data_IF_588635938557
#
_entry.id   IF_588635938557
#
_cell.length_a   1.000
_cell.length_b   1.000
_cell.length_c   1.000
_cell.angle_alpha   90.00
_cell.angle_beta   90.00
_cell.angle_gamma   90.00
#
_symmetry.space_group_name_H-M   'P 1'
#
loop_
_entity.id
_entity.type
_entity.pdbx_description
1 polymer ?
#
# COMPACT_ATOMS: atom_id res chain seq x y z
N UNK A 1 12.25 4.69 7.24
CA UNK A 1 11.70 3.44 6.03
C UNK A 1 11.07 4.75 5.29
N UNK A 2 11.31 4.15 3.83
CA UNK A 2 10.39 4.27 2.35
C UNK A 2 9.51 3.48 1.93
N UNK A 3 8.47 3.49 1.75
CA UNK A 3 7.76 2.25 0.75
C UNK A 3 7.75 3.07 -0.75
N UNK A 4 7.90 2.00 -1.30
CA UNK A 4 8.01 2.03 -3.09
C UNK A 4 6.71 1.15 -3.36
N UNK A 5 5.75 1.89 -4.01
CA UNK A 5 4.31 1.15 -4.14
C UNK A 5 4.45 1.24 -5.77
N UNK A 6 3.62 0.28 -6.59
CA UNK A 6 3.08 0.25 -7.72
C UNK A 6 1.74 -0.42 -7.59
N UNK A 7 0.80 0.43 -8.71
CA UNK A 7 -0.12 -0.54 -8.75
C UNK A 7 -1.21 0.26 -10.16
N UNK A 8 -1.65 -0.77 -10.37
CA UNK A 8 -3.05 -0.40 -11.16
C UNK A 8 -3.93 -0.22 -10.78
N UNK A 9 -4.64 1.06 -12.05
CA UNK A 9 -6.18 1.60 -11.27
C UNK A 9 -6.86 2.54 -12.68
N UNK A 10 -7.73 2.53 -13.00
CA UNK A 10 -8.62 2.84 -14.27
C UNK A 10 -8.63 4.67 -13.71
N UNK A 11 -8.42 4.88 -12.74
CA UNK A 11 -9.15 6.18 -12.27
C UNK A 11 -7.60 6.64 -11.54
N UNK A 12 -7.62 8.15 -12.57
CA UNK A 12 -6.44 8.91 -13.04
C UNK A 12 -6.20 9.68 -11.61
N UNK A 13 -6.38 10.45 -11.34
CA UNK A 13 -6.64 11.36 -9.74
C UNK A 13 -6.53 10.56 -8.11
N UNK A 14 -6.79 9.10 -8.46
CA UNK A 14 -6.81 8.16 -7.20
C UNK A 14 -5.22 7.98 -6.27
N UNK A 15 -5.54 8.53 -4.86
CA UNK A 15 -5.09 8.31 -3.81
C UNK A 15 -4.91 7.51 -2.76
N UNK A 16 -3.73 6.75 -2.24
CA UNK A 16 -3.60 6.18 -1.09
C UNK A 16 -3.94 6.89 0.20
N UNK A 17 -4.51 6.75 1.15
CA UNK A 17 -4.40 7.53 2.51
C UNK A 17 -3.80 6.83 3.28
N UNK A 18 -3.96 5.36 3.45
CA UNK A 18 -3.66 4.83 4.50
C UNK A 18 -3.53 2.91 3.55
N UNK A 19 -2.61 2.40 4.10
CA UNK A 19 -2.26 0.93 3.70
C UNK A 19 -2.81 0.02 5.22
N UNK A 20 -3.79 -0.64 5.23
CA UNK A 20 -3.68 -1.49 6.49
C UNK A 20 -3.21 -3.00 6.68
N UNK A 21 -2.48 -3.35 7.80
CA UNK A 21 -1.22 -4.70 6.90
C UNK A 21 -1.68 -5.43 8.72
N UNK A 22 -2.02 -6.49 8.31
CA UNK A 22 -2.07 -7.94 9.84
C UNK A 22 -0.22 -8.36 9.97
N UNK A 23 0.33 -7.78 10.58
CA UNK A 23 1.50 -8.73 10.60
C UNK A 23 1.36 -10.00 11.29
N UNK A 24 3.06 -10.78 11.50
CA UNK A 24 3.07 -12.22 11.61
C UNK A 24 2.51 -12.71 12.95
N UNK A 25 2.94 -11.27 14.24
CA UNK A 25 2.35 -11.32 15.41
C UNK A 25 0.58 -11.62 14.92
N UNK A 26 -0.15 -11.31 14.54
CA UNK A 26 -1.48 -10.98 14.76
C UNK A 26 -1.98 -9.56 14.62
N UNK A 27 -1.14 -8.24 14.88
CA UNK A 27 -1.09 -7.35 15.02
C UNK A 27 -1.68 -6.56 13.77
N UNK A 28 -2.92 -5.42 13.68
CA UNK A 28 -2.89 -5.13 12.55
C UNK A 28 -2.45 -3.58 13.01
N UNK A 29 -1.90 -3.26 11.98
CA UNK A 29 -1.19 -1.93 11.86
C UNK A 29 -1.76 -1.02 10.35
N UNK A 30 -2.06 0.28 11.07
CA UNK A 30 -2.16 1.35 9.27
C UNK A 30 -0.81 2.03 8.74
N UNK A 31 -0.35 1.33 8.20
CA UNK A 31 0.74 2.71 7.24
C UNK A 31 0.09 3.63 6.56
N UNK A 32 0.67 4.56 7.39
CA UNK A 32 0.80 6.27 7.12
C UNK A 32 2.43 6.37 6.39
N UNK A 33 2.30 7.81 6.03
CA UNK A 33 3.30 8.24 5.73
C UNK A 33 3.45 10.34 5.52
N UNK A 34 5.10 10.65 5.98
CA UNK A 34 4.55 12.43 5.75
C UNK A 34 4.39 12.68 4.36
N UNK A 35 5.33 12.34 2.91
CA UNK A 35 5.26 12.49 2.09
C UNK A 35 5.05 11.81 0.72
N UNK A 36 4.40 11.83 -0.16
CA UNK A 36 4.32 11.28 -1.31
C UNK A 36 5.10 11.79 -2.60
N UNK A 37 5.52 10.86 -3.14
CA UNK A 37 5.92 11.14 -4.77
C UNK A 37 5.48 10.16 -5.68
N UNK A 38 4.61 10.89 -6.33
CA UNK A 38 3.78 9.39 -7.26
C UNK A 38 3.75 10.02 -8.74
N UNK A 39 4.62 8.94 -9.22
CA UNK A 39 4.33 8.91 -11.13
C UNK A 39 3.57 8.26 -11.76
N UNK A 40 2.06 9.05 -12.37
CA UNK A 40 1.58 8.67 -13.05
C UNK A 40 1.78 7.67 -14.30
N UNK A 41 1.00 6.62 -14.62
CA UNK A 41 1.15 6.10 -15.88
C UNK A 41 -0.52 5.93 -16.50
N UNK A 42 -0.65 5.09 -17.78
CA UNK A 42 -1.62 5.84 -18.67
C UNK A 42 -2.62 4.07 -17.68
N UNK A 43 -2.18 3.59 -16.98
CA UNK A 43 -2.85 1.89 -16.32
C UNK A 43 -2.67 2.00 -15.23
N UNK A 44 -2.02 3.28 -14.66
CA UNK A 44 -1.80 3.12 -12.63
C UNK A 44 -0.90 4.07 -12.51
N UNK A 45 -0.02 3.89 -11.40
CA UNK A 45 1.11 4.94 -10.61
C UNK A 45 1.94 4.05 -10.13
N UNK A 46 3.02 5.12 -9.80
CA UNK A 46 3.94 4.32 -8.85
C UNK A 46 3.79 5.09 -8.13
N UNK A 47 4.38 5.04 -6.66
CA UNK A 47 4.33 6.31 -5.73
C UNK A 47 5.45 5.43 -4.80
N UNK A 48 5.98 6.55 -3.90
CA UNK A 48 7.52 6.41 -3.15
C UNK A 48 6.86 7.29 -1.55
N UNK A 49 6.28 6.62 -1.20
CA UNK A 49 5.70 7.10 0.54
C UNK A 49 7.08 7.68 1.39
N UNK A 50 7.65 8.27 2.16
CA UNK A 50 8.63 8.94 2.62
C UNK A 50 8.02 8.80 4.44
N UNK A 51 9.27 8.71 5.31
CA UNK A 51 8.77 9.06 6.86
C UNK A 51 7.07 8.14 6.68
N UNK A 52 7.29 6.56 6.73
CA UNK A 52 6.25 5.70 6.93
C UNK A 52 6.06 5.50 8.42
N UNK A 53 5.13 4.94 9.09
CA UNK A 53 4.71 5.10 9.94
C UNK A 53 3.52 3.55 10.31
N UNK A 54 3.83 3.08 11.77
CA UNK A 54 3.22 2.21 12.03
C UNK A 54 2.14 2.49 13.25
N UNK A 55 1.02 2.40 12.64
CA UNK A 55 -0.03 3.90 13.39
C UNK A 55 0.69 5.37 13.54
N UNK A 56 0.65 5.59 14.67
CA UNK A 56 1.69 6.50 15.02
C UNK A 56 2.78 6.36 15.72
N UNK A 57 3.80 5.38 15.06
CA UNK A 57 5.39 5.81 15.77
C UNK A 57 5.77 5.50 13.95
N UNK A 58 6.89 5.93 13.77
CA UNK A 58 7.94 6.02 13.07
C UNK A 58 8.24 4.75 12.66
N UNK A 59 7.99 3.68 11.46
CA UNK A 59 8.40 2.93 11.50
C UNK A 59 10.02 2.13 11.28
N UNK A 60 10.95 3.32 11.33
CA UNK A 60 12.62 2.87 10.73
C UNK A 60 12.58 1.65 12.44
N UNK A 61 13.57 1.42 11.57
CA UNK A 61 14.21 0.19 12.28
C UNK A 61 13.36 -1.56 12.41
N UNK A 62 11.74 -1.03 12.19
CA UNK A 62 10.84 -2.06 11.92
C UNK A 62 10.56 -3.06 10.89
N UNK A 63 11.41 -2.78 10.34
CA UNK A 63 11.46 -3.88 8.88
C UNK A 63 11.23 -5.08 8.79
N UNK A 64 11.59 -5.72 10.02
CA UNK A 64 11.35 -7.54 9.89
C UNK A 64 9.86 -7.66 10.60
N UNK A 65 9.31 -6.56 11.22
CA UNK A 65 8.30 -7.29 11.43
C UNK A 65 7.32 -6.86 10.17
N UNK A 66 7.40 -6.78 9.54
CA UNK A 66 6.55 -6.63 7.99
C UNK A 66 6.86 -7.66 7.25
N UNK A 67 7.66 -8.96 7.42
CA UNK A 67 7.84 -10.15 6.85
C UNK A 67 6.57 -11.01 6.84
N UNK A 68 6.07 -11.50 5.95
CA UNK A 68 4.93 -12.18 5.83
C UNK A 68 3.64 -11.64 6.25
N UNK A 69 3.51 -10.02 6.65
CA UNK A 69 2.86 -9.66 6.31
C UNK A 69 1.37 -9.54 5.50
N UNK A 70 0.29 -9.37 5.46
CA UNK A 70 -0.90 -9.18 4.71
C UNK A 70 -1.57 -8.08 4.42
N UNK A 71 -1.85 -7.52 3.14
CA UNK A 71 -2.97 -6.07 3.23
C UNK A 71 -4.16 -6.41 4.39
N UNK A 72 -5.02 -5.78 4.96
CA UNK A 72 -6.21 -6.16 5.36
C UNK A 72 -7.15 -5.15 4.77
N UNK A 73 -6.68 -4.07 4.57
CA UNK A 73 -7.75 -2.78 4.20
C UNK A 73 -6.78 -1.28 3.54
N UNK A 74 -7.27 -0.47 2.07
CA UNK A 74 -6.82 -0.15 1.53
C UNK A 74 -7.36 1.25 1.67
N UNK A 75 -7.59 2.55 2.23
CA UNK A 75 -7.92 3.68 2.08
C UNK A 75 -7.95 4.88 0.65
N UNK A 76 -9.11 4.51 -0.13
CA UNK A 76 -8.65 5.17 -1.11
C UNK A 76 -9.11 6.52 -1.00
N UNK A 77 -8.90 7.62 -2.49
CA UNK A 77 -9.21 8.82 -2.16
C UNK A 77 -9.32 9.39 -3.60
N UNK A 78 -10.26 10.05 -4.61
CA UNK A 78 -10.26 10.24 -5.12
C UNK A 78 -11.26 11.51 -5.52
N UNK A 79 -10.65 12.72 -6.33
CA UNK A 79 -11.86 14.04 -6.73
C UNK A 79 -12.61 13.77 -8.10
N UNK A 80 -12.25 12.19 -8.67
CA UNK A 80 -13.65 11.73 -9.83
C UNK A 80 -14.47 11.32 -9.48
N UNK A 81 -15.92 11.41 -10.05
CA UNK A 81 -17.11 10.76 -9.80
C UNK A 81 -16.64 9.43 -9.94
N UNK A 82 -15.59 8.62 -10.71
CA UNK A 82 -15.57 7.30 -11.07
C UNK A 82 -15.33 6.76 -9.39
N UNK A 83 -15.61 5.29 -9.14
CA UNK A 83 -15.55 4.63 -8.51
C UNK A 83 -14.32 4.37 -8.24
N UNK A 84 -13.61 4.28 -7.23
CA UNK A 84 -11.91 4.40 -6.87
C UNK A 84 -11.83 2.96 -6.95
N UNK A 85 -10.66 2.14 -7.52
CA UNK A 85 -10.43 0.78 -7.92
C UNK A 85 -9.19 1.01 -7.73
N UNK A 86 -8.05 -0.14 -7.23
CA UNK A 86 -6.54 -0.41 -7.06
C UNK A 86 -6.43 -1.88 -7.03
N UNK A 87 -5.44 -2.18 -7.68
CA UNK A 87 -4.61 -3.22 -7.54
C UNK A 87 -3.07 -3.23 -7.55
N UNK A 88 -2.86 -3.00 -6.32
CA UNK A 88 -1.41 -3.25 -6.03
C UNK A 88 -0.62 -4.04 -6.65
N UNK A 89 0.52 -4.27 -7.06
CA UNK A 89 1.38 -4.78 -8.41
C UNK A 89 2.73 -5.47 -7.32
N UNK A 90 3.11 -4.36 -6.69
CA UNK A 90 3.70 -4.78 -5.86
C UNK A 90 4.44 -3.48 -5.03
N UNK A 91 5.37 -4.03 -3.70
CA UNK A 91 5.54 -3.28 -2.71
C UNK A 91 7.01 -3.47 -2.09
N UNK A 92 7.82 -2.30 -2.42
CA UNK A 92 8.91 -2.36 -1.57
C UNK A 92 9.31 -1.65 -0.46
N UNK A 93 9.97 -1.99 0.95
CA UNK A 93 9.95 -0.95 1.99
C UNK A 93 11.62 -0.88 1.84
N UNK A 94 12.73 -0.09 2.07
CA UNK A 94 13.75 0.40 2.17
C UNK A 94 13.68 1.23 3.57
N UNK A 95 14.87 0.50 4.43
CA UNK A 95 15.18 1.28 5.63
C UNK A 95 16.83 0.49 5.76
N UNK A 96 17.53 1.99 6.02
CA UNK A 96 18.85 2.19 5.96
C UNK A 96 19.92 0.97 5.50
N UNK A 97 18.97 1.19 4.16
CA UNK A 97 19.67 -0.06 2.93
C UNK A 97 19.43 -1.10 2.69
N UNK A 98 18.76 -1.97 3.87
CA UNK A 98 17.94 -2.89 3.51
C UNK A 98 16.72 -2.61 3.24
N UNK A 99 16.24 -3.60 2.07
CA UNK A 99 14.95 -4.01 1.49
C UNK A 99 14.41 -5.37 2.12
N UNK A 100 13.48 -4.98 1.85
CA UNK A 100 12.03 -6.17 1.94
C UNK A 100 10.88 -5.79 0.65
N UNK A 101 10.86 -7.01 -0.50
CA UNK A 101 9.56 -6.56 -1.55
C UNK A 101 8.88 -7.70 -1.16
N UNK A 102 7.47 -7.18 -1.46
CA UNK A 102 6.16 -8.35 -2.04
C UNK A 102 5.96 -7.99 -3.39
N UNK A 103 5.95 -9.06 -4.29
CA UNK A 103 5.59 -9.18 -5.38
C UNK A 103 4.11 -9.32 -5.53
N UNK A 104 3.22 -9.10 -6.03
CA UNK A 104 1.85 -9.15 -5.92
C UNK A 104 1.29 -9.79 -4.47
N UNK A 105 1.04 -8.20 -3.58
CA UNK A 105 1.07 -8.73 -2.52
C UNK A 105 -0.67 -9.66 -2.08
N UNK A 106 -0.63 -9.96 -0.90
CA UNK A 106 -2.30 -10.58 -0.79
C UNK A 106 -3.10 -10.13 -0.09
N UNK A 107 -4.09 -9.56 -0.12
CA UNK A 107 -5.48 -9.29 0.41
C UNK A 107 -6.19 -10.18 0.91
N UNK A 108 -6.15 -10.57 2.13
CA UNK A 108 -6.89 -11.70 3.12
C UNK A 108 -6.95 -13.51 2.35
N UNK A 109 -5.83 -13.34 0.90
CA UNK A 109 -5.80 -14.54 0.30
C UNK A 109 -5.44 -14.53 -0.87
N UNK A 110 -6.47 -13.37 -1.63
CA UNK A 110 -6.18 -13.15 -3.00
C UNK A 110 -4.98 -12.04 -3.59
N UNK A 111 -4.88 -11.63 -4.51
CA UNK A 111 -4.06 -11.21 -5.54
C UNK A 111 -4.49 -9.53 -4.59
N UNK A 112 -3.66 -8.67 -4.45
CA UNK A 112 -4.74 -7.42 -3.85
C UNK A 112 -5.21 -6.43 -5.17
N UNK A 113 -6.34 -6.34 -5.26
CA UNK A 113 -7.25 -5.70 -5.54
C UNK A 113 -8.49 -5.45 -5.12
N UNK A 114 -8.85 -3.94 -4.73
CA UNK A 114 -9.90 -3.45 -4.15
C UNK A 114 -10.24 -2.76 -4.46
N UNK A 115 -11.94 -2.27 -4.36
CA UNK A 115 -12.33 -1.43 -4.70
C UNK A 115 -13.09 0.04 -3.53
N UNK A 116 -13.73 1.07 -3.76
CA UNK A 116 -14.44 1.88 -2.74
C UNK A 116 -15.23 1.17 -1.40
N UNK A 117 -15.62 0.37 -1.99
CA UNK A 117 -16.25 -0.39 -0.45
C UNK A 117 -15.95 -1.92 0.32
N UNK A 118 -14.04 -1.33 -0.19
CA UNK A 118 -13.68 -2.54 0.70
C UNK A 118 -13.65 -3.96 0.17
N UNK A 119 -14.44 -4.45 -1.22
CA UNK A 119 -14.86 -5.61 -2.01
C UNK A 119 -13.41 -6.09 -2.51
N UNK A 120 -13.09 -7.46 -2.62
CA UNK A 120 -11.81 -7.96 -2.93
C UNK A 120 -12.22 -7.98 -4.63
N UNK A 121 -11.61 -7.52 -6.04
CA UNK A 121 -12.25 -7.92 -7.37
C UNK A 121 -10.71 -8.44 -7.63
N UNK A 122 -11.22 -9.32 -8.85
CA UNK A 122 -10.41 -9.89 -9.69
C UNK A 122 -9.71 -9.21 -10.74
N UNK A 123 -8.02 -8.96 -10.36
CA UNK A 123 -7.59 -8.16 -11.49
C UNK A 123 -7.19 -9.14 -13.01
#
# INVERSE_FOLDING_TARGET
>A
MILYLSARTTVKDLMIDYIEVELVNGETVSLNWDESDIGRTDDGFSARYKGVYFGEVYANGRLEQLQDMKITDIGLYSESDTPPNICITSMEFEDDGRRLAFEAPILHGNIVCQNESGEVIAC
#
